data_IF_262020075022
#
_entry.id   IF_262020075022
#
_cell.length_a   1.000
_cell.length_b   1.000
_cell.length_c   1.000
_cell.angle_alpha   90.00
_cell.angle_beta   90.00
_cell.angle_gamma   90.00
#
_symmetry.space_group_name_H-M   'P 1'
#
loop_
_entity.id
_entity.type
_entity.pdbx_description
1 polymer ?
#
# COMPACT_ATOMS: atom_id res chain seq x y z
N UNK A 1 -20.50 3.11 -5.18
CA UNK A 1 -19.37 2.75 -5.49
C UNK A 1 -18.60 2.00 -4.52
N UNK A 2 -18.27 0.57 -5.16
CA UNK A 2 -17.65 -0.13 -4.32
C UNK A 2 -15.89 -0.30 -4.36
N UNK A 3 -15.77 -0.50 -3.18
CA UNK A 3 -14.09 -0.72 -2.89
C UNK A 3 -13.55 -1.22 -3.73
N UNK A 4 -12.32 -1.68 -4.26
CA UNK A 4 -11.74 -2.84 -4.14
C UNK A 4 -11.90 -4.07 -2.65
N UNK A 5 -11.93 -4.97 -3.48
CA UNK A 5 -12.27 -6.51 -2.02
C UNK A 5 -10.60 -6.54 -1.94
N UNK A 6 -10.13 -7.09 -0.68
CA UNK A 6 -9.03 -7.25 0.26
C UNK A 6 -8.30 -8.19 -0.83
N UNK A 7 -9.37 -9.14 -1.65
CA UNK A 7 -8.64 -10.39 -2.42
C UNK A 7 -7.92 -9.66 -3.68
N UNK A 8 -8.72 -8.70 -4.06
CA UNK A 8 -8.06 -7.99 -5.38
C UNK A 8 -7.24 -6.82 -4.91
N UNK A 9 -7.36 -6.62 -3.83
CA UNK A 9 -5.81 -5.71 -3.65
C UNK A 9 -4.90 -6.55 -3.04
N UNK A 10 -4.64 -7.65 -2.57
CA UNK A 10 -3.49 -8.53 -2.45
C UNK A 10 -3.22 -9.10 -3.58
N UNK A 11 -4.32 -9.26 -5.26
CA UNK A 11 -4.09 -9.80 -6.37
C UNK A 11 -2.83 -8.73 -6.94
N UNK A 12 -3.34 -7.45 -6.77
CA UNK A 12 -3.05 -6.47 -7.39
C UNK A 12 -1.21 -6.46 -6.67
N UNK A 13 -1.35 -6.21 -5.21
CA UNK A 13 0.24 -6.43 -4.63
C UNK A 13 0.77 -7.56 -4.74
N UNK A 14 0.43 -8.70 -5.21
CA UNK A 14 1.02 -9.66 -5.33
C UNK A 14 1.45 -9.87 -6.90
N UNK A 15 1.27 -9.12 -8.01
CA UNK A 15 1.85 -8.76 -9.57
C UNK A 15 3.09 -8.06 -9.27
N UNK A 16 3.53 -7.54 -8.10
CA UNK A 16 4.69 -6.96 -8.01
C UNK A 16 5.73 -7.93 -7.55
N UNK A 17 6.56 -8.54 -8.19
CA UNK A 17 7.26 -10.03 -8.05
C UNK A 17 8.94 -9.87 -6.64
N UNK A 18 8.63 -8.32 -6.50
CA UNK A 18 9.95 -7.75 -5.28
C UNK A 18 9.00 -7.65 -4.44
N UNK A 19 7.46 -7.49 -4.21
CA UNK A 19 7.12 -7.66 -2.59
C UNK A 19 6.65 -9.22 -2.19
N UNK A 20 6.84 -9.27 -0.96
CA UNK A 20 6.72 -10.27 -0.12
C UNK A 20 5.52 -10.26 0.63
N UNK A 21 4.36 -10.56 0.62
CA UNK A 21 3.08 -10.94 1.48
C UNK A 21 3.63 -11.12 2.88
N UNK A 22 3.19 -10.82 3.91
CA UNK A 22 3.35 -11.24 5.44
C UNK A 22 2.48 -11.05 6.06
N UNK A 23 1.75 -12.01 6.70
CA UNK A 23 0.60 -12.07 7.72
C UNK A 23 0.63 -11.55 8.72
N UNK A 24 -0.21 -10.95 9.38
CA UNK A 24 -0.32 -10.33 10.95
C UNK A 24 -1.48 -10.77 11.10
N UNK A 25 -1.86 -10.28 12.61
CA UNK A 25 -3.12 -10.27 13.23
C UNK A 25 -4.08 -10.19 12.52
N UNK A 26 -5.21 -10.60 13.17
CA UNK A 26 -6.65 -10.01 12.79
C UNK A 26 -6.86 -10.19 10.98
N UNK A 27 -6.34 -11.25 10.16
CA UNK A 27 -6.40 -11.40 8.89
C UNK A 27 -5.79 -10.83 8.11
N UNK A 28 -4.97 -9.69 8.50
CA UNK A 28 -4.33 -8.67 7.87
C UNK A 28 -3.44 -9.42 7.45
N UNK A 29 -2.58 -8.54 6.07
CA UNK A 29 -1.22 -8.41 5.94
C UNK A 29 -0.40 -7.14 5.81
N UNK A 30 1.10 -7.45 5.89
CA UNK A 30 1.71 -6.63 5.08
C UNK A 30 2.49 -6.51 3.77
N UNK A 31 3.12 -5.82 3.07
CA UNK A 31 3.59 -6.20 2.44
C UNK A 31 4.96 -5.21 1.99
N UNK A 32 6.37 -6.57 1.91
CA UNK A 32 7.47 -5.86 2.14
C UNK A 32 8.96 -6.10 1.00
N UNK A 33 9.40 -4.80 1.33
CA UNK A 33 10.82 -5.74 -0.31
C UNK A 33 11.66 -6.24 0.93
N UNK A 34 12.18 -7.79 1.09
CA UNK A 34 12.73 -8.47 1.94
C UNK A 34 14.21 -8.26 1.71
N UNK A 35 14.61 -7.94 0.37
CA UNK A 35 16.09 -7.25 -0.06
C UNK A 35 16.33 -6.25 0.03
N UNK A 36 15.48 -4.85 0.58
CA UNK A 36 15.53 -3.82 0.65
C UNK A 36 17.19 -3.59 1.97
N UNK A 37 17.67 -2.28 1.79
CA UNK A 37 19.13 -1.96 2.50
C UNK A 37 18.65 -1.38 3.04
N UNK A 38 17.04 -0.05 2.47
CA UNK A 38 17.02 0.87 2.98
C UNK A 38 16.02 1.00 4.42
N UNK A 39 16.00 1.72 5.75
CA UNK A 39 15.26 2.02 6.70
C UNK A 39 13.82 1.51 5.58
N UNK A 40 12.95 0.71 6.62
CA UNK A 40 12.04 0.88 6.55
C UNK A 40 11.17 -0.38 5.06
N UNK A 41 11.72 -1.42 5.16
CA UNK A 41 11.42 -2.44 3.99
C UNK A 41 9.39 -3.10 3.93
N UNK A 42 9.11 -2.02 4.96
CA UNK A 42 7.48 -2.02 4.49
C UNK A 42 6.85 -1.08 3.74
N UNK A 43 6.59 -1.44 2.50
CA UNK A 43 5.69 -0.57 1.66
C UNK A 43 4.02 -0.74 2.00
N UNK A 44 3.75 -1.47 2.17
CA UNK A 44 2.40 -1.80 2.56
C UNK A 44 1.97 -2.49 4.15
N UNK A 45 1.02 -1.74 4.97
CA UNK A 45 0.75 -2.15 6.06
C UNK A 45 -1.14 -2.27 6.27
N UNK A 46 -1.07 -3.03 7.07
CA UNK A 46 -2.28 -3.23 7.98
C UNK A 46 -3.48 -3.57 6.82
N UNK A 47 -3.18 -4.06 5.65
CA UNK A 47 -4.19 -4.59 5.02
C UNK A 47 -5.50 -5.91 5.28
N UNK A 48 -6.77 -4.78 5.48
CA UNK A 48 -7.33 -5.82 5.99
C UNK A 48 -8.51 -6.22 5.19
N UNK A 49 -9.09 -7.51 6.04
CA UNK A 49 -10.44 -7.84 5.24
C UNK A 49 -11.59 -6.73 4.42
N UNK A 50 -11.64 -5.60 5.47
CA UNK A 50 -12.64 -4.53 5.20
C UNK A 50 -12.23 -3.21 3.53
N UNK A 51 -10.93 -4.39 3.34
CA UNK A 51 -10.45 -3.31 1.93
C UNK A 51 -9.48 -2.13 2.54
N UNK A 52 -9.50 -1.70 3.47
CA UNK A 52 -8.13 -0.90 4.14
C UNK A 52 -7.24 -1.49 4.35
N UNK A 53 -6.09 -0.22 3.94
CA UNK A 53 -4.81 -0.48 4.29
C UNK A 53 -4.07 0.59 4.31
N UNK A 54 -2.67 0.99 4.71
CA UNK A 54 -1.83 2.07 4.33
C UNK A 54 -0.41 1.86 3.67
N UNK A 55 0.01 2.43 2.41
CA UNK A 55 1.20 2.40 1.70
C UNK A 55 1.96 3.83 1.69
N UNK A 56 3.08 3.27 1.98
CA UNK A 56 4.27 3.88 2.20
C UNK A 56 4.60 5.32 1.34
N UNK A 57 4.26 6.41 1.93
CA UNK A 57 4.21 7.79 0.92
C UNK A 57 5.99 8.36 1.61
N UNK A 58 6.26 8.05 1.97
CA UNK A 58 7.96 9.10 2.72
C UNK A 58 8.80 8.98 1.35
N UNK A 59 8.82 7.54 0.62
CA UNK A 59 9.77 7.60 -0.50
C UNK A 59 8.77 7.82 -1.90
N UNK A 60 8.02 8.32 -1.71
CA UNK A 60 7.49 9.23 -3.40
C UNK A 60 8.13 10.67 -3.45
N UNK A 61 7.96 10.82 -4.50
CA UNK A 61 8.41 12.49 -5.20
C UNK A 61 7.42 12.90 -4.65
N UNK A 62 7.77 14.34 -3.92
CA UNK A 62 6.77 15.26 -3.86
C UNK A 62 5.99 15.89 -4.44
N UNK A 63 6.80 16.00 -6.17
CA UNK A 63 5.65 16.54 -7.06
C UNK A 63 4.70 15.15 -7.42
N UNK A 64 5.18 14.22 -7.36
CA UNK A 64 3.96 13.37 -7.43
C UNK A 64 2.88 13.20 -6.63
N UNK A 65 3.27 13.46 -5.34
CA UNK A 65 2.04 13.44 -4.22
C UNK A 65 1.02 14.12 -4.48
N UNK A 66 1.83 16.25 -4.92
CA UNK A 66 1.22 17.31 -5.32
C UNK A 66 0.25 16.79 -6.03
N UNK A 67 0.75 16.46 -7.45
CA UNK A 67 0.01 16.54 -8.58
C UNK A 67 -1.26 15.38 -8.32
N UNK A 68 -1.10 14.40 -7.70
CA UNK A 68 -1.95 13.06 -7.76
C UNK A 68 -2.95 13.09 -6.68
N UNK A 69 -2.56 14.28 -5.41
CA UNK A 69 -3.35 15.06 -4.32
C UNK A 69 -3.20 13.58 -3.55
N UNK A 70 -2.57 13.35 -3.52
CA UNK A 70 -2.51 11.83 -2.25
C UNK A 70 -2.25 12.47 -0.95
N UNK A 71 -2.80 12.01 -0.09
CA UNK A 71 -2.86 12.84 1.50
C UNK A 71 -1.67 11.73 2.33
N UNK A 72 -0.65 12.19 2.13
CA UNK A 72 0.42 11.53 3.30
C UNK A 72 0.23 11.96 4.66
N UNK A 73 0.05 11.26 5.57
CA UNK A 73 0.31 11.72 6.89
C UNK A 73 1.29 12.21 7.53
N UNK A 74 1.45 12.72 8.63
CA UNK A 74 2.26 12.71 9.44
C UNK A 74 3.38 11.95 9.57
N UNK A 75 2.96 10.57 9.62
CA UNK A 75 3.71 9.36 9.46
C UNK A 75 4.34 8.60 8.47
N UNK A 76 3.79 9.10 7.45
CA UNK A 76 4.08 8.97 6.21
C UNK A 76 3.34 8.07 5.46
N UNK A 77 1.82 7.74 5.83
CA UNK A 77 1.49 7.01 5.23
C UNK A 77 -0.14 7.46 4.46
N UNK A 78 -0.23 6.82 3.64
CA UNK A 78 -1.40 7.22 2.58
C UNK A 78 -2.48 5.79 2.79
N UNK A 79 -3.85 6.01 2.93
CA UNK A 79 -4.90 5.38 2.69
C UNK A 79 -5.41 5.35 2.01
N UNK A 80 -5.27 3.96 1.54
CA UNK A 80 -5.95 2.97 0.53
C UNK A 80 -7.10 3.09 0.32
N UNK A 81 -8.22 2.99 1.62
CA UNK A 81 -9.23 2.30 1.88
C UNK A 81 -10.11 2.33 0.32
N UNK A 82 -10.51 3.73 -0.18
CA UNK A 82 -11.14 4.12 -1.38
C UNK A 82 -10.21 4.25 -2.93
N UNK A 83 -9.30 3.11 -2.99
CA UNK A 83 -8.82 3.83 -3.97
C UNK A 83 -9.48 2.52 -5.45
N UNK A 84 -8.97 3.31 -6.17
CA UNK A 84 -9.32 2.72 -7.83
C UNK A 84 -8.38 1.68 -7.26
N UNK A 85 -8.20 0.40 -8.74
CA UNK A 85 -7.22 -0.42 -9.04
C UNK A 85 -6.07 0.84 -9.41
N UNK A 86 -6.01 1.72 -10.19
CA UNK A 86 -5.30 2.55 -10.73
C UNK A 86 -4.26 3.36 -9.99
N UNK A 87 -5.21 4.02 -9.26
CA UNK A 87 -4.80 4.77 -8.55
C UNK A 87 -3.89 3.58 -7.24
N UNK A 88 -4.51 2.19 -6.90
CA UNK A 88 -3.40 1.61 -6.06
C UNK A 88 -2.45 0.98 -6.50
N UNK A 89 -1.94 0.50 -7.81
CA UNK A 89 -1.05 0.74 -9.05
C UNK A 89 0.36 1.82 -8.70
N UNK A 90 -0.16 2.89 -9.12
CA UNK A 90 0.19 4.12 -8.76
C UNK A 90 1.30 4.54 -7.66
N UNK A 91 0.80 3.90 -6.35
CA UNK A 91 1.12 3.73 -5.13
C UNK A 91 2.07 2.81 -4.74
N UNK A 92 2.03 1.91 -5.26
CA UNK A 92 3.06 0.64 -5.27
C UNK A 92 3.95 0.89 -5.75
#
# INVERSE_FOLDING_TARGET
MNMLSFEHKKAIFRSYKQLQEKPISYDRVNYVYPESRQRGKVLARELSPSGNGYVNGKYMDSEIIKKKGYNVDPRGWIRIAHFSEEQLREVI
#
